data_IF_014678717405
#
_entry.id   IF_014678717405
#
_cell.length_a   1.000
_cell.length_b   1.000
_cell.length_c   1.000
_cell.angle_alpha   90.00
_cell.angle_beta   90.00
_cell.angle_gamma   90.00
#
_symmetry.space_group_name_H-M   'P 1'
#
loop_
_entity.id
_entity.type
_entity.pdbx_description
1 polymer ?
#
# COMPACT_ATOMS: atom_id res chain seq x y z
N UNK A 1 -10.11 -30.99 17.65
CA UNK A 1 -8.54 -30.93 16.23
C UNK A 1 -9.58 -30.90 14.94
N UNK A 2 -9.92 -29.31 14.71
CA UNK A 2 -10.33 -29.13 13.86
C UNK A 2 -9.99 -28.48 12.94
N UNK A 3 -9.01 -29.83 11.82
CA UNK A 3 -8.42 -29.62 10.27
C UNK A 3 -10.01 -28.97 9.63
N UNK A 4 -9.78 -27.88 9.68
CA UNK A 4 -10.87 -27.67 8.56
C UNK A 4 -9.90 -27.39 6.99
N UNK A 5 -10.42 -28.66 6.36
CA UNK A 5 -10.21 -28.98 5.44
C UNK A 5 -10.01 -27.48 3.96
N UNK A 6 -8.99 -26.92 3.82
CA UNK A 6 -8.80 -25.49 3.01
C UNK A 6 -9.71 -26.13 1.52
N UNK A 7 -10.78 -25.32 1.31
CA UNK A 7 -11.42 -25.44 -0.01
C UNK A 7 -10.82 -25.84 -1.74
N UNK A 8 -10.84 -26.47 -2.19
CA UNK A 8 -10.09 -26.57 -4.07
C UNK A 8 -9.90 -25.13 -3.95
N UNK A 9 -11.33 -24.55 -4.07
CA UNK A 9 -10.83 -22.72 -4.71
C UNK A 9 -9.98 -21.98 -4.35
N UNK A 10 -9.92 -22.08 -2.34
CA UNK A 10 -9.08 -21.24 -1.69
C UNK A 10 -7.88 -21.74 -2.24
N UNK A 11 -7.23 -23.06 -2.05
CA UNK A 11 -6.09 -23.53 -2.40
C UNK A 11 -5.26 -22.94 -4.37
N UNK A 12 -6.43 -22.61 -5.44
CA UNK A 12 -6.13 -22.15 -6.15
C UNK A 12 -5.67 -20.43 -5.85
N UNK A 13 -6.74 -20.15 -4.68
CA UNK A 13 -6.39 -18.71 -4.90
C UNK A 13 -5.29 -18.11 -4.10
N UNK A 14 -4.54 -19.23 -2.85
CA UNK A 14 -3.34 -19.07 -2.42
C UNK A 14 -2.09 -19.15 -3.52
N UNK A 15 -2.58 -20.27 -4.44
CA UNK A 15 -1.09 -20.62 -5.51
C UNK A 15 -1.22 -19.35 -6.47
N UNK A 16 -2.14 -18.75 -6.80
CA UNK A 16 -2.34 -18.01 -8.02
C UNK A 16 -1.50 -16.51 -7.44
N UNK A 17 -2.18 -16.15 -6.14
CA UNK A 17 -1.61 -15.29 -5.26
C UNK A 17 0.51 -15.10 -5.11
N UNK A 18 0.63 -16.32 -4.63
CA UNK A 18 2.24 -16.48 -4.76
C UNK A 18 2.38 -16.65 -5.96
N UNK A 19 2.44 -17.34 -7.38
CA UNK A 19 2.48 -17.16 -8.54
C UNK A 19 2.37 -15.84 -9.19
N UNK A 20 1.15 -15.12 -9.21
CA UNK A 20 1.80 -13.65 -9.48
C UNK A 20 2.27 -12.76 -8.94
N UNK A 21 2.66 -12.93 -7.77
CA UNK A 21 3.46 -11.94 -6.55
C UNK A 21 4.74 -12.22 -7.15
N UNK A 22 5.71 -13.55 -7.85
CA UNK A 22 6.36 -13.60 -8.49
C UNK A 22 6.67 -13.70 -9.74
N UNK A 23 5.69 -13.70 -10.61
CA UNK A 23 5.64 -13.37 -11.90
C UNK A 23 4.87 -12.40 -13.19
N UNK A 24 4.38 -11.82 -12.00
CA UNK A 24 3.64 -11.25 -12.41
C UNK A 24 2.36 -11.29 -13.27
N UNK A 25 1.38 -10.20 -13.89
CA UNK A 25 0.24 -11.27 -14.38
C UNK A 25 0.50 -11.68 -16.28
N UNK A 26 1.60 -11.16 -16.73
CA UNK A 26 1.55 -11.08 -17.85
C UNK A 26 2.56 -12.79 -18.10
N UNK A 27 3.43 -12.70 -17.04
CA UNK A 27 4.15 -13.87 -17.17
C UNK A 27 4.05 -15.15 -16.43
N UNK A 28 2.32 -14.85 -15.83
CA UNK A 28 1.82 -15.95 -14.91
C UNK A 28 0.82 -16.66 -16.41
N UNK A 29 0.82 -18.42 -16.72
CA UNK A 29 0.02 -18.91 -17.02
C UNK A 29 -0.88 -19.49 -16.10
N UNK A 30 -2.51 -20.13 -16.63
CA UNK A 30 -3.24 -21.24 -15.60
C UNK A 30 -2.28 -21.91 -15.45
N UNK A 31 -1.17 -22.83 -15.85
CA UNK A 31 -1.16 -24.09 -15.56
C UNK A 31 -0.15 -24.08 -14.62
N UNK A 32 0.76 -22.68 -14.76
CA UNK A 32 1.84 -22.52 -13.77
C UNK A 32 0.97 -22.55 -12.36
N UNK A 33 -0.79 -22.18 -11.98
CA UNK A 33 -1.47 -22.09 -11.18
C UNK A 33 -1.55 -23.26 -10.61
N UNK A 34 -2.81 -24.22 -11.72
CA UNK A 34 -2.80 -25.40 -11.10
C UNK A 34 -1.41 -26.42 -11.12
N UNK A 35 -0.41 -25.81 -11.69
CA UNK A 35 0.80 -26.68 -10.66
C UNK A 35 0.84 -26.60 -9.45
N UNK A 36 1.28 -25.12 -9.24
CA UNK A 36 1.14 -25.08 -7.85
C UNK A 36 -0.01 -24.84 -6.94
N UNK A 37 -1.27 -25.29 -7.64
CA UNK A 37 -1.76 -25.57 -6.22
C UNK A 37 -2.32 -27.21 -6.29
N UNK A 38 -1.38 -28.16 -7.10
CA UNK A 38 -1.41 -29.47 -7.08
C UNK A 38 -2.67 -29.57 -7.36
N UNK A 39 -3.39 -29.04 -8.65
CA UNK A 39 -4.51 -29.82 -9.19
C UNK A 39 -4.23 -29.75 -10.69
N UNK A 40 -5.41 -30.48 -11.45
CA UNK A 40 -5.33 -30.59 -13.04
C UNK A 40 -5.99 -29.16 -13.47
N UNK A 41 -5.22 -29.10 -14.66
CA UNK A 41 -6.06 -28.10 -15.49
C UNK A 41 -7.50 -27.49 -16.17
N UNK A 42 -7.78 -28.64 -16.10
CA UNK A 42 -9.48 -29.04 -16.29
C UNK A 42 -10.33 -28.13 -14.80
N UNK A 43 -9.56 -28.40 -13.60
CA UNK A 43 -10.44 -28.16 -12.47
C UNK A 43 -10.36 -26.34 -12.15
N UNK A 44 -9.20 -26.18 -12.56
CA UNK A 44 -8.84 -24.47 -12.69
C UNK A 44 -9.65 -24.06 -13.66
N UNK A 45 -9.95 -24.48 -14.40
CA UNK A 45 -10.84 -23.71 -16.12
C UNK A 45 -12.15 -23.81 -15.05
N UNK A 46 -12.52 -24.74 -14.75
CA UNK A 46 -14.19 -25.05 -14.15
C UNK A 46 -14.33 -24.03 -12.92
N UNK A 47 -13.71 -23.57 -11.82
CA UNK A 47 -13.60 -22.77 -10.63
C UNK A 47 -13.43 -21.26 -11.49
N UNK A 48 -12.33 -20.72 -12.51
CA UNK A 48 -11.93 -19.48 -12.29
C UNK A 48 -12.58 -18.66 -14.02
N UNK A 49 -12.41 -19.72 -14.58
CA UNK A 49 -12.47 -19.82 -16.27
C UNK A 49 -11.52 -18.72 -17.13
N UNK A 50 -11.07 -17.83 -16.32
CA UNK A 50 -9.82 -16.80 -16.91
C UNK A 50 -9.36 -16.49 -15.53
N UNK A 51 -8.05 -15.93 -16.98
CA UNK A 51 -6.85 -15.59 -15.56
C UNK A 51 -6.96 -14.27 -15.22
N UNK A 52 -7.44 -13.69 -16.19
CA UNK A 52 -7.51 -12.18 -15.83
C UNK A 52 -8.81 -11.97 -14.78
N UNK A 53 -10.25 -12.67 -14.56
CA UNK A 53 -10.68 -12.79 -13.32
C UNK A 53 -10.34 -13.05 -11.84
N UNK A 54 -9.41 -14.15 -12.25
CA UNK A 54 -8.73 -14.70 -11.21
C UNK A 54 -7.82 -13.87 -10.51
N UNK A 55 -7.39 -13.13 -11.29
CA UNK A 55 -6.11 -12.02 -11.33
C UNK A 55 -6.84 -11.01 -10.47
N UNK A 56 -8.07 -10.05 -11.32
CA UNK A 56 -8.11 -8.81 -10.37
C UNK A 56 -8.98 -9.40 -9.17
N UNK A 57 -9.69 -10.18 -8.91
CA UNK A 57 -10.17 -11.23 -7.40
C UNK A 57 -8.74 -10.59 -6.58
N UNK A 58 -7.76 -11.31 -6.89
CA UNK A 58 -6.80 -11.08 -6.24
C UNK A 58 -5.83 -10.41 -5.89
N UNK A 59 -5.46 -9.34 -7.25
CA UNK A 59 -5.39 -8.24 -7.07
C UNK A 59 -6.20 -7.06 -6.19
N UNK A 60 -7.34 -7.29 -6.20
CA UNK A 60 -8.34 -6.55 -5.70
C UNK A 60 -8.22 -6.74 -3.92
N UNK A 61 -7.88 -8.04 -3.53
CA UNK A 61 -8.03 -8.34 -2.41
C UNK A 61 -6.17 -8.01 -1.85
N UNK A 62 -4.93 -8.06 -2.64
CA UNK A 62 -3.91 -7.76 -2.45
C UNK A 62 -4.11 -5.74 -1.99
N UNK A 63 -4.89 -5.02 -3.14
CA UNK A 63 -4.83 -3.84 -2.78
C UNK A 63 -5.45 -3.12 -1.55
N UNK A 64 -6.84 -3.88 -0.91
CA UNK A 64 -7.74 -3.74 -0.01
C UNK A 64 -6.92 -3.82 1.34
N UNK A 65 -5.88 -4.91 1.29
CA UNK A 65 -5.21 -5.80 2.55
C UNK A 65 -4.19 -4.38 2.45
N UNK A 66 -4.00 -3.86 1.86
CA UNK A 66 -2.36 -2.93 1.94
C UNK A 66 -3.28 -1.04 2.27
N UNK A 67 -4.05 -1.14 1.93
CA UNK A 67 -4.79 0.35 1.80
C UNK A 67 -5.75 0.43 3.16
N UNK A 68 -6.00 -0.49 3.37
CA UNK A 68 -7.57 -0.79 4.65
C UNK A 68 -6.68 -0.45 6.10
N UNK A 69 -5.52 -0.57 6.38
CA UNK A 69 -4.91 -0.21 6.96
C UNK A 69 -5.08 1.81 7.43
N UNK A 70 -4.30 2.22 6.12
CA UNK A 70 -4.42 3.71 5.64
C UNK A 70 -5.87 4.08 6.05
N UNK A 71 -6.80 3.38 5.45
CA UNK A 71 -8.43 4.01 6.00
C UNK A 71 -8.84 3.98 7.41
N UNK A 72 -8.24 3.34 8.04
CA UNK A 72 -8.32 3.27 9.50
C UNK A 72 -7.33 3.97 9.81
N UNK A 73 -6.89 4.72 9.89
CA UNK A 73 -6.03 5.61 10.42
C UNK A 73 -6.29 6.77 9.82
N UNK A 74 -7.20 7.39 8.69
CA UNK A 74 -7.72 8.82 8.50
C UNK A 74 -8.94 8.70 9.44
N UNK A 75 -9.11 7.56 9.85
CA UNK A 75 -11.23 7.60 10.25
C UNK A 75 -10.72 7.44 11.74
N UNK A 76 -9.42 7.67 12.48
CA UNK A 76 -9.52 7.88 14.27
C UNK A 76 -9.56 8.92 14.71
N UNK A 77 -10.15 9.27 15.58
CA UNK A 77 -10.80 10.36 16.10
C UNK A 77 -9.76 10.92 17.00
N UNK A 78 -8.33 10.97 16.35
CA UNK A 78 -7.24 11.48 16.88
C UNK A 78 -6.79 12.82 16.33
N UNK A 79 -5.89 13.63 16.62
CA UNK A 79 -5.32 15.28 16.09
C UNK A 79 -5.15 14.67 14.87
N UNK A 80 -4.80 15.85 14.18
CA UNK A 80 -4.53 15.92 12.73
C UNK A 80 -2.89 15.67 12.26
N UNK A 81 -2.41 16.16 13.75
CA UNK A 81 -0.49 15.82 13.77
C UNK A 81 -0.20 14.64 14.05
N UNK A 82 -0.65 13.94 15.06
CA UNK A 82 -0.43 12.40 14.96
C UNK A 82 -1.45 11.95 14.65
N UNK A 83 -2.39 11.64 13.36
CA UNK A 83 -2.92 11.11 12.54
C UNK A 83 -1.99 11.10 11.12
N UNK A 84 -1.43 11.90 10.70
CA UNK A 84 -0.41 12.37 9.84
C UNK A 84 1.00 11.21 10.32
N UNK A 85 1.18 11.89 11.40
CA UNK A 85 2.12 10.61 11.93
C UNK A 85 2.28 9.10 11.79
N UNK A 86 1.00 8.51 12.11
CA UNK A 86 0.44 7.50 12.52
C UNK A 86 0.39 7.01 10.86
N UNK A 87 0.06 7.81 9.83
CA UNK A 87 -0.36 7.43 8.36
C UNK A 87 1.27 7.49 7.87
N UNK A 88 2.38 8.25 7.93
CA UNK A 88 3.59 7.12 8.12
C UNK A 88 4.15 6.68 8.56
N UNK A 89 3.91 6.09 9.66
CA UNK A 89 4.11 4.81 10.22
C UNK A 89 3.68 3.91 9.61
N UNK A 90 2.72 3.97 9.50
CA UNK A 90 1.85 2.72 8.62
C UNK A 90 2.21 2.40 7.03
N UNK A 91 2.60 3.02 6.73
CA UNK A 91 2.90 3.41 5.02
C UNK A 91 4.63 2.90 5.05
N UNK A 92 5.32 2.96 6.38
CA UNK A 92 7.07 2.87 6.38
C UNK A 92 6.92 1.10 6.91
N UNK A 93 5.97 0.72 7.89
CA UNK A 93 5.80 -0.30 8.31
C UNK A 93 5.58 -1.24 7.15
N UNK A 94 4.36 -0.96 6.35
CA UNK A 94 3.85 -1.61 4.90
C UNK A 94 5.27 -1.97 4.26
N UNK A 95 5.52 -0.94 3.82
CA UNK A 95 6.48 -1.21 3.10
C UNK A 95 7.90 -2.38 3.63
N UNK A 96 8.34 -1.75 4.66
CA UNK A 96 9.55 -2.96 5.09
C UNK A 96 9.02 -4.10 5.84
N UNK A 97 7.55 -4.33 5.91
CA UNK A 97 8.09 -5.85 6.11
C UNK A 97 6.42 -6.86 4.85
N UNK A 98 6.49 -5.64 3.98
CA UNK A 98 5.61 -6.28 2.60
C UNK A 98 6.21 -5.52 1.29
N UNK A 99 7.75 -5.16 0.97
CA UNK A 99 8.13 -4.71 -0.11
C UNK A 99 7.68 -5.44 -1.27
N UNK A 100 7.89 -6.92 -1.68
CA UNK A 100 7.78 -7.58 -2.78
C UNK A 100 6.08 -7.19 -3.07
N UNK A 101 4.98 -7.14 -2.67
CA UNK A 101 3.89 -6.95 -2.08
C UNK A 101 3.43 -5.25 -2.96
N UNK A 102 4.28 -4.50 -2.17
CA UNK A 102 3.77 -3.07 -2.71
C UNK A 102 4.63 -2.94 -4.07
N UNK A 103 5.98 -3.61 -4.45
CA UNK A 103 6.57 -3.75 -5.88
C UNK A 103 5.53 -4.17 -7.10
N UNK A 104 5.30 -5.08 -6.68
CA UNK A 104 3.92 -5.67 -7.59
C UNK A 104 2.76 -4.92 -7.91
N UNK A 105 2.42 -4.29 -6.82
CA UNK A 105 1.36 -3.34 -7.27
C UNK A 105 1.54 -1.91 -7.89
N UNK A 106 2.70 -1.49 -7.57
CA UNK A 106 2.97 -0.35 -8.11
C UNK A 106 3.65 -0.35 -9.91
N UNK A 107 3.95 -1.78 -9.79
CA UNK A 107 4.33 -2.15 -11.58
C UNK A 107 2.78 -2.47 -12.02
N UNK A 108 2.15 -3.43 -11.29
CA UNK A 108 0.80 -3.47 -12.23
C UNK A 108 -0.07 -2.53 -12.25
N UNK A 109 -0.10 -1.25 -11.47
CA UNK A 109 -1.04 -0.12 -11.86
C UNK A 109 -0.31 0.43 -13.03
N UNK A 110 0.88 0.92 -13.14
CA UNK A 110 1.27 1.18 -14.26
C UNK A 110 0.93 0.64 -15.45
N UNK A 111 1.42 -0.57 -15.52
CA UNK A 111 1.06 -1.35 -16.47
C UNK A 111 -0.32 -1.80 -17.33
N UNK A 112 -1.71 -1.92 -16.52
CA UNK A 112 -2.90 -1.65 -16.84
C UNK A 112 -3.23 -0.66 -15.79
N UNK A 113 -4.07 0.58 -16.11
CA UNK A 113 -4.36 1.54 -15.01
C UNK A 113 -6.22 1.29 -15.09
N UNK A 114 -6.95 0.34 -15.97
CA UNK A 114 -8.17 0.07 -15.87
C UNK A 114 -7.92 -0.72 -13.97
N UNK A 115 -6.87 -1.31 -13.53
CA UNK A 115 -7.11 -2.08 -12.22
C UNK A 115 -6.70 -1.18 -11.22
N UNK A 116 -6.88 -0.07 -11.80
CA UNK A 116 -7.35 1.35 -10.52
C UNK A 116 -8.65 0.88 -9.92
N UNK A 117 -9.31 0.51 -10.37
CA UNK A 117 -10.82 0.46 -9.96
C UNK A 117 -10.83 0.38 -8.43
N UNK A 118 -10.15 -1.04 -7.63
CA UNK A 118 -10.10 -0.87 -6.32
C UNK A 118 -9.60 0.37 -5.37
N UNK A 119 -8.11 0.42 -6.42
CA UNK A 119 -7.43 1.49 -6.22
C UNK A 119 -8.51 2.82 -5.68
N UNK A 120 -9.03 3.17 -6.32
CA UNK A 120 -10.16 4.39 -7.27
C UNK A 120 -10.98 4.31 -5.90
N UNK A 121 -11.50 2.93 -6.13
CA UNK A 121 -13.19 2.87 -4.90
C UNK A 121 -11.95 3.19 -3.39
N UNK A 122 -10.98 2.84 -3.06
CA UNK A 122 -10.13 3.23 -2.10
C UNK A 122 -10.50 5.07 -1.68
N UNK A 123 -9.32 5.37 -2.62
CA UNK A 123 -9.20 7.03 -2.66
C UNK A 123 -10.54 7.72 -2.72
N UNK A 124 -11.67 7.14 -2.77
CA UNK A 124 -13.32 8.46 -3.13
C UNK A 124 -13.55 8.45 -2.01
N UNK A 125 -13.14 6.95 -0.87
CA UNK A 125 -13.63 7.08 0.99
C UNK A 125 -12.53 8.23 1.30
N UNK A 126 -11.66 9.11 0.78
CA UNK A 126 -10.70 10.01 1.54
C UNK A 126 -11.59 11.31 1.63
N UNK A 127 -11.94 11.87 0.55
CA UNK A 127 -12.88 12.84 0.63
C UNK A 127 -14.13 12.63 1.85
N UNK A 128 -14.60 11.61 2.21
CA UNK A 128 -15.48 11.23 3.24
C UNK A 128 -14.90 10.98 4.95
N UNK A 129 -13.65 10.96 4.40
CA UNK A 129 -12.77 10.24 5.75
C UNK A 129 -12.98 11.46 7.19
N UNK A 130 -12.96 11.49 8.08
CA UNK A 130 -12.46 12.07 9.52
C UNK A 130 -11.36 13.08 9.33
N UNK A 131 -10.30 12.46 8.50
CA UNK A 131 -8.96 13.57 8.04
C UNK A 131 -9.05 14.20 6.99
N UNK A 132 -10.22 14.26 5.86
CA UNK A 132 -10.14 15.27 5.24
C UNK A 132 -11.09 16.71 5.77
N UNK A 133 -12.06 16.06 7.00
CA UNK A 133 -12.99 16.95 7.47
C UNK A 133 -12.15 17.84 8.50
N UNK A 134 -11.11 17.32 9.20
CA UNK A 134 -9.72 17.84 9.96
C UNK A 134 -8.90 18.26 9.06
N UNK A 135 -8.65 18.53 7.99
CA UNK A 135 -7.88 19.62 7.01
C UNK A 135 -8.82 20.22 6.68
N UNK A 136 -10.03 20.51 6.51
CA UNK A 136 -11.03 21.94 5.85
C UNK A 136 -11.47 22.41 7.29
N UNK A 137 -11.56 21.95 8.42
CA UNK A 137 -11.62 22.89 9.57
C UNK A 137 -10.27 23.37 10.27
N UNK A 138 -9.11 22.73 9.72
CA UNK A 138 -8.02 23.23 10.20
C UNK A 138 -7.30 24.27 9.13
N UNK A 139 -7.94 24.42 7.66
CA UNK A 139 -7.39 25.37 6.77
C UNK A 139 -8.49 26.18 6.95
N UNK A 140 -9.99 26.56 7.50
CA UNK A 140 -11.07 27.49 7.68
C UNK A 140 -10.16 28.35 9.22
N UNK A 141 -9.60 27.78 10.08
CA UNK A 141 -9.43 27.93 11.07
C UNK A 141 -8.03 28.91 10.57
N UNK A 142 -7.21 28.85 9.47
CA UNK A 142 -5.70 29.36 9.16
C UNK A 142 -4.59 28.50 9.61
N UNK A 143 -4.84 27.29 10.58
CA UNK A 143 -3.83 26.35 11.39
C UNK A 143 -2.93 25.82 10.65
N UNK A 144 -3.01 25.33 9.57
CA UNK A 144 -2.61 25.24 8.54
C UNK A 144 -2.16 26.16 7.39
N UNK A 145 -1.23 25.74 6.20
CA UNK A 145 -1.80 25.87 5.00
C UNK A 145 -2.69 25.50 3.83
N UNK A 146 -3.07 26.03 2.60
CA UNK A 146 -4.06 25.49 1.83
C UNK A 146 -3.90 24.70 0.86
N UNK A 147 -3.63 22.90 1.78
CA UNK A 147 -2.74 21.78 0.78
C UNK A 147 -4.26 20.92 1.24
N UNK A 148 -4.61 20.30 -0.16
CA UNK A 148 -5.53 19.44 0.26
C UNK A 148 -5.24 18.36 0.72
N UNK A 149 -6.03 16.99 1.20
CA UNK A 149 -6.10 16.02 1.76
C UNK A 149 -4.98 14.93 0.49
N UNK A 150 -5.87 14.72 -0.66
CA UNK A 150 -5.18 14.65 -1.70
C UNK A 150 -3.57 14.52 -2.01
N UNK A 151 -3.23 15.59 -1.79
CA UNK A 151 -1.76 16.19 -1.93
C UNK A 151 -1.15 15.86 -0.87
N UNK A 152 -1.40 15.67 0.37
CA UNK A 152 -0.25 15.52 1.64
C UNK A 152 -0.58 14.20 1.88
N UNK A 153 -1.87 12.81 1.12
CA UNK A 153 -1.05 11.50 1.03
C UNK A 153 -0.78 11.57 -0.04
N UNK A 154 -0.68 12.19 -0.88
CA UNK A 154 0.33 11.68 -2.19
C UNK A 154 2.20 12.13 -1.52
N UNK A 155 2.30 13.29 -0.69
CA UNK A 155 3.32 13.62 -0.37
C UNK A 155 3.75 12.55 0.58
N UNK A 156 2.86 11.78 2.01
CA UNK A 156 3.25 10.89 2.70
C UNK A 156 3.67 9.80 1.68
N UNK A 157 2.86 8.98 0.65
CA UNK A 157 2.91 7.68 0.08
C UNK A 157 4.31 8.03 -0.80
N UNK A 158 4.54 9.25 -1.46
CA UNK A 158 5.70 9.59 -2.35
C UNK A 158 7.50 9.36 -1.61
N UNK A 159 7.29 10.02 -0.73
CA UNK A 159 8.30 10.13 0.40
C UNK A 159 9.13 8.91 0.56
N UNK A 160 7.84 7.92 1.14
CA UNK A 160 8.14 6.78 1.72
C UNK A 160 8.18 5.61 0.63
N UNK A 161 7.34 5.55 -0.23
CA UNK A 161 7.37 4.70 -1.64
C UNK A 161 8.97 5.06 -2.82
N UNK A 162 9.77 6.10 -2.63
CA UNK A 162 10.56 6.23 -3.45
C UNK A 162 11.99 5.85 -2.66
N UNK A 163 12.17 5.54 -1.16
CA UNK A 163 13.26 5.22 -0.49
C UNK A 163 13.37 3.82 -0.79
N UNK A 164 12.04 3.21 -0.97
CA UNK A 164 12.47 1.31 -1.05
C UNK A 164 12.71 1.26 -2.57
N UNK A 165 12.15 1.71 -3.86
CA UNK A 165 12.64 1.91 -5.21
C UNK A 165 13.67 1.88 -5.13
N UNK A 166 14.65 2.68 -4.61
CA UNK A 166 15.80 3.78 -4.40
C UNK A 166 16.78 2.72 -3.83
N UNK A 167 16.10 1.67 -3.08
CA UNK A 167 16.97 0.80 -2.08
C UNK A 167 18.17 0.17 -2.39
N UNK A 168 18.21 -0.72 -3.63
CA UNK A 168 19.25 -1.02 -4.20
C UNK A 168 20.41 -0.17 -4.54
N UNK A 169 20.35 1.35 -5.06
CA UNK A 169 20.96 2.07 -5.47
C UNK A 169 21.11 3.06 -4.02
N UNK A 170 20.66 3.10 -2.90
CA UNK A 170 21.13 3.82 -1.62
C UNK A 170 22.33 2.78 -1.11
N UNK A 171 21.98 1.75 -0.91
CA UNK A 171 22.84 0.90 -0.56
C UNK A 171 23.94 0.23 -0.95
N UNK A 172 23.88 0.32 -2.21
CA UNK A 172 25.62 -0.01 -3.42
C UNK A 172 26.74 1.84 -3.18
N UNK A 173 25.44 3.01 -3.20
CA UNK A 173 26.03 4.39 -3.04
C UNK A 173 26.85 4.12 -1.79
N UNK A 174 26.14 3.98 -0.45
CA UNK A 174 26.74 4.21 0.88
C UNK A 174 27.49 3.19 1.46
N UNK A 175 27.63 1.99 0.86
CA UNK A 175 28.23 1.01 1.57
C UNK A 175 27.50 -0.11 2.36
N UNK A 176 25.98 0.14 2.28
CA UNK A 176 24.90 -0.42 3.21
C UNK A 176 24.55 -1.54 3.45
N UNK A 177 24.61 -2.66 4.28
CA UNK A 177 23.56 -4.18 4.30
C UNK A 177 22.20 -3.82 4.60
N UNK A 178 21.48 -4.57 5.03
CA UNK A 178 19.95 -5.08 5.18
C UNK A 178 20.23 -4.08 6.51
N UNK A 179 20.89 -4.45 7.15
CA UNK A 179 20.72 -3.22 8.57
C UNK A 179 20.83 -2.33 8.60
N UNK A 180 22.18 -1.87 8.11
CA UNK A 180 22.50 -0.43 7.96
C UNK A 180 21.42 0.39 6.86
N UNK A 181 20.72 -0.10 5.62
CA UNK A 181 19.33 0.13 5.13
C UNK A 181 18.24 0.80 6.21
N UNK A 182 18.06 -0.39 6.76
CA UNK A 182 16.86 -0.39 8.20
C UNK A 182 16.93 1.01 8.90
N UNK A 183 18.30 0.92 9.22
CA UNK A 183 18.55 2.23 10.56
C UNK A 183 18.53 3.85 9.48
N UNK A 184 19.19 3.91 8.10
CA UNK A 184 18.55 4.90 7.42
C UNK A 184 17.66 5.00 6.95
N UNK A 185 16.36 3.93 6.43
CA UNK A 185 15.23 4.19 6.59
C UNK A 185 14.17 4.68 7.33
N UNK A 186 14.80 4.39 8.72
CA UNK A 186 13.71 4.50 10.16
C UNK A 186 14.58 6.20 10.58
N UNK A 187 15.48 6.26 10.32
CA UNK A 187 15.97 7.67 10.72
C UNK A 187 15.53 8.52 9.45
N UNK A 188 15.31 8.05 8.22
CA UNK A 188 14.67 9.06 7.17
C UNK A 188 13.16 9.23 7.26
N UNK A 189 12.61 8.76 7.93
CA UNK A 189 11.03 8.74 7.99
C UNK A 189 10.58 9.56 9.07
N UNK A 190 11.79 9.74 10.20
CA UNK A 190 11.33 10.71 11.53
C UNK A 190 11.65 12.41 10.61
N UNK A 191 12.61 12.50 9.71
CA UNK A 191 12.51 13.30 8.81
C UNK A 191 11.36 14.23 8.19
N UNK A 192 11.22 12.99 7.83
CA UNK A 192 9.65 13.21 7.09
C UNK A 192 8.21 13.67 7.81
N UNK A 193 8.39 12.96 9.04
CA UNK A 193 7.37 12.87 9.69
C UNK A 193 7.66 14.79 9.84
N UNK A 194 8.75 15.13 10.46
CA UNK A 194 9.47 17.15 11.36
C UNK A 194 8.58 17.62 9.62
N UNK A 195 9.16 17.46 8.72
CA UNK A 195 9.07 18.23 7.35
C UNK A 195 7.37 18.12 7.05
N UNK A 196 7.07 17.18 6.99
CA UNK A 196 5.28 17.37 6.90
C UNK A 196 4.59 17.82 7.52
N UNK A 197 5.06 17.79 8.97
CA UNK A 197 4.12 18.56 10.12
C UNK A 197 4.63 20.18 10.18
N UNK A 198 5.78 20.43 9.96
CA UNK A 198 6.22 21.51 9.54
C UNK A 198 6.31 22.57 8.91
N UNK A 199 6.01 22.42 7.72
CA UNK A 199 5.08 22.52 6.48
C UNK A 199 3.72 23.17 6.23
N UNK A 200 3.01 21.79 6.97
CA UNK A 200 1.15 21.99 7.23
C UNK A 200 1.23 23.05 8.30
N UNK A 201 1.68 22.54 9.41
CA UNK A 201 0.99 23.51 10.64
C UNK A 201 1.79 24.54 10.86
N UNK A 202 1.82 25.68 11.17
CA UNK A 202 1.98 27.44 11.47
C UNK A 202 2.88 27.68 12.74
N UNK A 203 3.81 27.75 12.53
CA UNK A 203 4.60 27.60 13.96
C UNK A 203 3.21 28.38 15.04
N UNK A 204 2.97 27.99 16.36
CA UNK A 204 2.44 28.70 17.11
C UNK A 204 3.00 30.16 17.22
N UNK A 205 1.91 31.46 16.80
CA UNK A 205 2.26 32.61 16.96
C UNK A 205 2.84 32.53 18.23
N UNK A 206 4.24 33.11 18.90
CA UNK A 206 4.22 33.45 20.48
C UNK A 206 3.25 34.28 20.59
N UNK A 207 2.12 34.45 21.65
CA UNK A 207 1.46 35.66 21.91
C UNK A 207 2.39 35.83 23.32
#
# INVERSE_FOLDING_TARGET
MNCLLVSTEEKIKEAAKAVFLEKGFDGTTTRDIAKAAGINSALMNYYFRSKEKLFQFIFNDLCSFMFQGMLDVVNQPISLREKISKLIDHQFQMMMQNPNLTIFIMNELHRNPERLYATVGMAKKIPESIFHQQIDEAIAQGAITHLSSQHIMTMIVANIQFLFVSKPMTMLANGLDEAGFKAFATQHIEYVKEMICDYLFKPETAT
#
